data_IF_938668552842
#
_entry.id   IF_938668552842
#
_cell.length_a   1.000
_cell.length_b   1.000
_cell.length_c   1.000
_cell.angle_alpha   90.00
_cell.angle_beta   90.00
_cell.angle_gamma   90.00
#
_symmetry.space_group_name_H-M   'P 1'
#
loop_
_entity.id
_entity.type
_entity.pdbx_description
1 polymer ?
#
# COMPACT_ATOMS: atom_id res chain seq x y z
N UNK A 1 19.66 -2.51 -3.02
CA UNK A 1 18.54 -3.56 -3.40
C UNK A 1 17.60 -2.98 -3.21
N UNK A 2 15.86 -2.89 -4.02
CA UNK A 2 14.55 -2.37 -4.10
C UNK A 2 14.08 -3.85 -4.60
N UNK A 3 13.61 -4.48 -3.41
CA UNK A 3 12.47 -5.94 -2.55
C UNK A 3 12.10 -6.94 -3.37
N UNK A 4 12.08 -7.81 -3.23
CA UNK A 4 11.03 -8.86 -3.52
C UNK A 4 10.06 -8.92 -2.28
N UNK A 5 8.46 -9.12 -2.08
CA UNK A 5 7.89 -9.43 -1.76
C UNK A 5 6.71 -10.27 -2.08
N UNK A 6 6.74 -10.86 -1.11
CA UNK A 6 5.26 -12.31 -1.45
C UNK A 6 3.92 -11.75 -0.27
N UNK A 7 2.63 -11.82 -1.32
CA UNK A 7 1.29 -10.65 -0.56
C UNK A 7 0.64 -12.08 -0.37
N UNK A 8 -0.45 -12.17 0.25
CA UNK A 8 -1.71 -12.93 0.27
C UNK A 8 -2.81 -12.42 -0.48
N UNK A 9 -4.19 -13.17 -0.97
CA UNK A 9 -5.27 -12.22 -1.40
C UNK A 9 -6.25 -13.63 -0.45
N UNK A 10 -7.32 -13.45 -0.01
CA UNK A 10 -8.41 -14.07 0.23
C UNK A 10 -9.11 -14.42 -0.96
N UNK A 11 -8.97 -15.65 -1.94
CA UNK A 11 -9.99 -15.63 -3.24
C UNK A 11 -10.96 -15.75 -3.15
N UNK A 12 -11.16 -16.52 -1.97
CA UNK A 12 -12.53 -17.72 -1.27
C UNK A 12 -13.32 -16.93 -0.45
N UNK A 13 -15.08 -17.78 -0.84
CA UNK A 13 -15.85 -17.21 0.31
C UNK A 13 -15.68 -17.11 1.89
N UNK A 14 -16.19 -16.66 2.48
CA UNK A 14 -15.81 -16.04 3.63
C UNK A 14 -15.90 -17.57 4.58
N UNK A 15 -16.46 -18.47 4.11
CA UNK A 15 -16.47 -19.83 4.72
C UNK A 15 -15.25 -21.12 4.65
N UNK A 16 -14.62 -20.39 3.56
CA UNK A 16 -13.20 -21.44 3.30
C UNK A 16 -12.38 -20.75 4.59
N UNK A 17 -11.46 -21.97 4.71
CA UNK A 17 -10.27 -21.44 5.45
C UNK A 17 -9.51 -21.06 4.28
N UNK A 18 -8.63 -19.52 5.19
CA UNK A 18 -7.63 -18.88 4.02
C UNK A 18 -6.84 -20.05 3.48
N UNK A 19 -6.42 -19.15 2.25
CA UNK A 19 -5.16 -19.95 1.23
C UNK A 19 -3.94 -19.90 2.42
N UNK A 20 -3.29 -20.88 2.91
CA UNK A 20 -1.78 -20.75 3.36
C UNK A 20 -0.67 -20.13 3.05
N UNK A 21 -0.47 -20.28 1.59
CA UNK A 21 0.14 -19.69 0.37
C UNK A 21 -0.26 -18.12 -0.41
N UNK A 22 0.93 -17.89 -0.23
CA UNK A 22 0.85 -16.68 -0.83
C UNK A 22 0.30 -16.41 -2.23
N UNK A 23 -0.42 -15.09 -3.05
CA UNK A 23 -1.34 -15.03 -4.17
C UNK A 23 -0.35 -14.58 -5.57
N UNK A 24 0.21 -13.63 -4.64
CA UNK A 24 1.33 -12.77 -5.69
C UNK A 24 2.90 -12.41 -5.12
N UNK A 25 3.81 -12.53 -6.10
CA UNK A 25 4.71 -12.23 -6.03
C UNK A 25 5.08 -11.05 -6.37
N UNK A 26 5.57 -9.93 -5.45
CA UNK A 26 5.81 -8.24 -6.31
C UNK A 26 7.01 -8.26 -6.21
N UNK A 27 7.49 -7.40 -7.24
CA UNK A 27 9.34 -7.81 -7.68
C UNK A 27 9.36 -6.43 -8.15
N UNK A 28 10.28 -5.56 -7.29
CA UNK A 28 10.47 -3.73 -7.77
C UNK A 28 11.80 -3.81 -9.02
N UNK A 29 11.36 -3.28 -10.32
CA UNK A 29 12.84 -2.85 -11.22
C UNK A 29 13.35 -1.84 -10.89
N UNK A 30 14.18 -1.03 -11.82
CA UNK A 30 14.48 0.37 -12.07
C UNK A 30 13.58 1.13 -11.87
N UNK A 31 12.33 1.11 -12.89
CA UNK A 31 11.74 1.85 -13.54
C UNK A 31 10.12 1.51 -13.15
N UNK A 32 10.29 -0.10 -13.03
CA UNK A 32 8.92 -0.50 -12.82
C UNK A 32 8.84 -1.77 -11.50
N UNK A 33 7.25 -2.03 -11.86
CA UNK A 33 7.48 -3.28 -10.50
C UNK A 33 6.73 -4.59 -11.60
N UNK A 34 7.24 -5.60 -11.35
CA UNK A 34 6.73 -7.18 -11.95
C UNK A 34 5.99 -7.38 -10.67
N UNK A 35 4.72 -7.92 -11.17
CA UNK A 35 3.96 -8.64 -10.23
C UNK A 35 3.70 -10.40 -11.11
N UNK A 36 3.92 -11.36 -10.30
CA UNK A 36 3.61 -12.60 -10.89
C UNK A 36 2.61 -12.98 -9.86
N UNK A 37 1.27 -13.72 -10.43
CA UNK A 37 0.28 -14.73 -9.60
C UNK A 37 1.28 -16.11 -9.45
N UNK A 38 1.15 -16.46 -8.17
CA UNK A 38 1.31 -18.12 -7.73
C UNK A 38 0.21 -18.79 -7.83
N UNK A 39 0.90 -19.78 -8.44
CA UNK A 39 -0.48 -21.33 -8.76
C UNK A 39 0.42 -22.39 -9.13
N UNK A 40 0.21 -22.67 -9.83
CA UNK A 40 1.42 -24.62 -10.16
C UNK A 40 1.87 -23.99 -10.68
N UNK A 41 2.31 -23.10 -11.53
CA UNK A 41 3.41 -21.91 -12.53
C UNK A 41 3.27 -20.40 -12.06
N UNK A 42 4.56 -19.78 -12.12
CA UNK A 42 4.49 -18.94 -12.08
C UNK A 42 3.75 -17.69 -13.26
N UNK A 43 2.85 -16.62 -13.13
CA UNK A 43 2.54 -16.15 -14.52
C UNK A 43 2.35 -14.58 -14.50
N UNK A 44 2.94 -14.17 -15.07
CA UNK A 44 2.91 -12.59 -14.86
C UNK A 44 1.76 -11.62 -15.00
N UNK A 45 1.32 -10.74 -14.46
CA UNK A 45 0.05 -10.42 -14.54
C UNK A 45 -0.24 -9.32 -14.82
N UNK A 46 0.30 -8.39 -15.87
CA UNK A 46 0.44 -7.07 -16.35
C UNK A 46 -1.29 -6.23 -15.84
N UNK A 47 -2.39 -7.03 -16.50
CA UNK A 47 -3.89 -6.43 -16.67
C UNK A 47 -4.67 -6.98 -15.98
N UNK A 48 -4.32 -8.05 -14.82
CA UNK A 48 -5.29 -8.96 -14.34
C UNK A 48 -5.27 -8.26 -12.79
N UNK A 49 -4.30 -7.22 -12.18
CA UNK A 49 -4.02 -7.30 -11.05
C UNK A 49 -3.91 -5.31 -10.93
N UNK A 50 -4.52 -4.84 -10.20
CA UNK A 50 -4.18 -3.92 -10.17
C UNK A 50 -3.58 -2.75 -9.33
N UNK A 51 -2.65 -3.77 -8.77
CA UNK A 51 -1.47 -3.36 -8.28
C UNK A 51 -0.50 -2.07 -9.27
N UNK A 52 0.44 -1.47 -9.12
CA UNK A 52 1.21 -0.34 -9.53
C UNK A 52 2.33 -1.39 -10.16
N UNK A 53 2.43 -0.92 -11.50
CA UNK A 53 3.24 -1.67 -12.42
C UNK A 53 4.34 -0.66 -13.13
N UNK A 54 3.82 0.41 -13.35
CA UNK A 54 4.11 1.68 -13.95
C UNK A 54 5.54 2.83 -13.35
N UNK A 55 5.85 1.76 -11.36
CA UNK A 55 6.69 2.62 -10.82
C UNK A 55 7.15 1.29 -9.98
N UNK A 56 8.64 1.73 -9.90
CA UNK A 56 9.01 1.70 -8.39
C UNK A 56 8.28 0.50 -7.06
N UNK A 57 7.79 -0.58 -6.94
CA UNK A 57 7.57 -0.79 -5.23
C UNK A 57 8.46 -0.45 -4.56
N UNK A 58 8.64 0.44 -3.36
CA UNK A 58 9.14 0.54 -1.92
C UNK A 58 9.15 -0.39 -0.99
N UNK A 59 7.71 -0.63 -1.19
CA UNK A 59 7.71 -1.62 -0.29
C UNK A 59 6.10 -2.49 -0.21
N UNK A 60 5.66 -3.82 -0.16
CA UNK A 60 4.57 -4.20 -0.29
C UNK A 60 4.54 -5.37 0.99
N UNK A 61 3.17 -5.61 1.53
CA UNK A 61 2.79 -6.41 2.67
C UNK A 61 0.97 -6.44 2.50
N UNK A 62 0.77 -7.02 3.50
CA UNK A 62 -0.55 -7.81 3.31
C UNK A 62 -0.91 -6.27 4.78
N UNK A 63 -2.51 -6.26 4.89
CA UNK A 63 -3.16 -5.50 6.28
C UNK A 63 -4.48 -6.33 6.29
N UNK A 64 -4.64 -5.91 7.64
CA UNK A 64 -6.80 -6.57 7.74
C UNK A 64 -6.17 -8.29 7.48
N UNK A 65 -5.59 -8.91 8.45
CA UNK A 65 -5.47 -10.02 8.28
C UNK A 65 -5.48 -10.43 6.71
N UNK A 66 -4.86 -10.36 6.07
CA UNK A 66 -4.68 -10.56 4.90
C UNK A 66 -5.94 -10.11 3.58
N UNK A 67 -6.73 -9.10 4.15
CA UNK A 67 -7.77 -8.60 3.00
C UNK A 67 -7.80 -7.70 2.19
N UNK A 68 -6.42 -7.15 2.56
CA UNK A 68 -6.03 -6.31 1.47
C UNK A 68 -4.28 -6.27 1.11
N UNK A 69 -4.13 -6.24 0.23
CA UNK A 69 -2.53 -5.64 -0.09
C UNK A 69 -2.25 -4.71 -0.33
N UNK A 70 -1.54 -3.92 0.39
CA UNK A 70 -0.83 -2.76 0.36
C UNK A 70 0.42 -2.20 -0.56
N UNK A 71 0.88 -1.76 -1.34
CA UNK A 71 1.76 -1.69 -2.33
C UNK A 71 2.37 0.19 -2.38
N UNK A 72 3.72 0.34 -1.71
CA UNK A 72 4.14 1.65 -1.78
C UNK A 72 4.90 1.54 -3.02
N UNK A 73 4.35 2.97 -3.18
CA UNK A 73 5.34 3.75 -4.47
C UNK A 73 5.73 4.86 -4.56
N UNK A 74 7.16 5.67 -5.28
CA UNK A 74 6.94 6.99 -4.55
C UNK A 74 6.04 8.16 -4.47
N UNK A 75 4.53 7.93 -5.16
CA UNK A 75 3.51 8.75 -5.08
C UNK A 75 2.55 8.74 -3.74
N UNK A 76 2.78 7.87 -3.14
CA UNK A 76 1.55 6.91 -2.31
C UNK A 76 1.97 5.68 -1.90
N UNK A 77 0.64 4.94 -1.49
CA UNK A 77 -0.21 3.81 -0.92
C UNK A 77 -0.47 3.49 -2.25
N UNK A 78 -0.78 2.41 -2.70
CA UNK A 78 -1.78 1.67 -3.70
C UNK A 78 -2.71 0.97 -2.47
N UNK A 79 -4.16 -0.18 -2.29
CA UNK A 79 -4.51 -0.51 -1.87
C UNK A 79 -5.16 -1.57 -2.41
N UNK A 80 -5.22 -3.10 -2.49
CA UNK A 80 -5.97 -3.47 -3.48
C UNK A 80 -6.59 -4.93 -2.25
N UNK A 81 -7.66 -5.10 -3.26
CA UNK A 81 -8.60 -6.59 -2.50
C UNK A 81 -8.25 -7.58 -3.45
N UNK A 82 -7.17 -8.52 -3.01
CA UNK A 82 -6.90 -8.99 -4.14
C UNK A 82 -6.34 -8.66 -5.69
N UNK A 83 -6.83 -8.35 -6.68
CA UNK A 83 -6.82 -7.93 -8.12
C UNK A 83 -7.36 -6.51 -7.99
N UNK A 84 -8.43 -6.24 -7.16
CA UNK A 84 -9.04 -5.02 -7.49
C UNK A 84 -8.67 -4.16 -6.39
N UNK A 85 -8.25 -2.95 -7.24
CA UNK A 85 -8.22 -1.63 -6.57
C UNK A 85 -9.09 -1.00 -5.40
N UNK A 86 -8.55 -0.84 -4.34
CA UNK A 86 -9.67 -0.24 -2.92
C UNK A 86 -9.67 0.81 -2.93
N UNK A 87 -8.31 1.66 -2.80
CA UNK A 87 -7.69 2.74 -2.23
C UNK A 87 -6.44 3.44 -3.12
N UNK A 88 -6.34 4.42 -2.89
CA UNK A 88 -5.23 5.28 -3.28
C UNK A 88 -4.93 6.57 -1.88
N UNK A 89 -3.73 6.04 -1.51
CA UNK A 89 -2.92 7.41 -0.81
C UNK A 89 -2.09 7.87 -0.82
N UNK A 90 -2.37 9.54 -1.39
CA UNK A 90 -1.18 10.08 -1.84
C UNK A 90 -0.26 10.49 -1.11
N UNK A 91 0.58 11.33 -1.24
CA UNK A 91 1.49 11.99 -0.10
C UNK A 91 0.94 13.07 0.29
N UNK A 92 -0.22 13.89 -0.56
CA UNK A 92 -0.83 15.18 0.01
C UNK A 92 -1.85 14.42 0.62
N UNK A 93 -2.67 13.63 0.69
CA UNK A 93 -3.54 13.11 1.86
C UNK A 93 -2.80 12.36 2.80
N UNK A 94 -1.70 12.54 3.00
CA UNK A 94 -0.29 11.78 4.36
C UNK A 94 -0.19 12.78 5.02
N UNK A 95 0.11 13.96 4.68
CA UNK A 95 0.30 15.63 4.89
C UNK A 95 -0.94 16.12 5.96
N UNK A 96 -2.25 16.16 5.16
CA UNK A 96 -2.96 16.49 5.55
C UNK A 96 -3.64 16.18 7.06
N UNK A 97 -4.24 17.23 7.95
CA UNK A 97 -4.37 16.98 9.25
C UNK A 97 -5.92 15.94 8.99
N UNK A 98 -6.02 15.04 9.82
CA UNK A 98 -6.82 13.90 9.30
C UNK A 98 -8.58 14.05 9.14
N UNK A 99 -8.79 15.67 9.49
CA UNK A 99 -10.07 16.28 9.22
C UNK A 99 -10.08 16.99 7.82
N UNK A 100 -9.43 17.25 7.17
CA UNK A 100 -9.90 18.06 5.79
C UNK A 100 -9.43 17.28 4.42
N UNK A 101 -11.09 17.10 3.79
CA UNK A 101 -10.85 16.39 2.46
C UNK A 101 -10.26 18.20 1.84
N UNK A 102 -9.12 17.90 1.01
CA UNK A 102 -8.67 19.29 0.42
C UNK A 102 -8.55 18.54 -1.18
N UNK A 103 -9.32 18.66 -1.86
CA UNK A 103 -9.14 19.24 -3.12
C UNK A 103 -8.45 20.05 -3.77
N UNK A 104 -7.50 19.84 -4.28
CA UNK A 104 -7.11 20.91 -5.58
C UNK A 104 -6.23 22.05 -4.41
N UNK A 105 -4.72 21.89 -4.41
CA UNK A 105 -3.69 22.97 -4.51
C UNK A 105 -2.43 22.39 -4.70
N UNK A 106 -1.92 22.35 -6.13
CA UNK A 106 -0.70 22.09 -6.53
C UNK A 106 -0.12 22.90 -6.98
N UNK A 107 0.62 23.99 -6.56
CA UNK A 107 1.19 24.84 -6.76
C UNK A 107 2.29 25.18 -5.68
N UNK A 108 3.90 25.02 -6.07
CA UNK A 108 5.22 25.57 -5.62
C UNK A 108 6.21 25.16 -4.87
N UNK A 109 5.57 23.99 -4.49
CA UNK A 109 6.62 22.94 -3.82
C UNK A 109 7.09 22.07 -4.10
N UNK A 110 8.09 21.44 -4.43
CA UNK A 110 8.70 20.40 -4.51
C UNK A 110 7.72 19.74 -4.33
N UNK A 111 7.30 18.56 -5.57
CA UNK A 111 6.49 17.51 -4.18
C UNK A 111 6.91 16.33 -3.72
N UNK A 112 7.12 16.61 -2.56
CA UNK A 112 7.25 15.24 -1.58
C UNK A 112 6.97 14.14 -2.03
N UNK A 113 7.79 13.19 -2.21
CA UNK A 113 7.85 12.00 -2.39
C UNK A 113 8.18 10.70 -1.48
N UNK A 114 7.25 9.38 -1.49
CA UNK A 114 8.30 8.41 -0.48
C UNK A 114 9.33 7.88 -1.14
N UNK A 115 10.41 7.62 0.21
CA UNK A 115 11.66 7.44 -0.37
C UNK A 115 11.94 6.25 0.47
N UNK A 116 10.81 5.73 1.23
CA UNK A 116 11.31 4.25 2.13
C UNK A 116 10.05 4.32 2.95
N UNK A 117 9.92 2.56 2.52
CA UNK A 117 8.60 2.37 3.48
C UNK A 117 8.69 0.93 4.34
N UNK A 118 7.92 0.52 4.89
CA UNK A 118 7.37 -0.47 5.96
C UNK A 118 6.08 -0.75 5.68
N UNK A 119 5.25 -2.00 5.65
CA UNK A 119 4.13 -2.39 5.77
C UNK A 119 4.24 -3.43 7.03
N UNK A 120 3.03 -3.11 8.08
CA UNK A 120 3.50 -3.68 9.39
C UNK A 120 2.00 -3.68 10.11
N UNK A 121 1.23 -5.10 9.41
CA UNK A 121 -0.59 -4.80 9.52
C UNK A 121 -0.67 -4.52 11.12
N UNK A 122 -1.41 -3.45 10.98
CA UNK A 122 -2.78 -2.78 10.72
C UNK A 122 -1.81 -1.19 10.29
N UNK A 123 -0.42 -1.20 9.95
CA UNK A 123 0.31 0.18 9.94
C UNK A 123 1.18 0.12 8.43
N UNK A 124 1.05 1.52 8.36
CA UNK A 124 2.31 1.16 6.96
C UNK A 124 3.12 2.75 7.37
N UNK A 125 4.40 2.89 7.46
CA UNK A 125 5.59 3.69 7.78
C UNK A 125 5.95 3.84 6.52
N UNK A 126 6.11 5.38 5.93
CA UNK A 126 6.53 6.29 4.95
C UNK A 126 7.70 6.81 5.82
N UNK A 127 8.59 7.21 5.14
CA UNK A 127 9.48 7.77 4.80
C UNK A 127 9.64 8.98 3.65
N UNK A 128 9.19 10.32 3.94
CA UNK A 128 9.16 11.33 2.38
C UNK A 128 10.38 12.03 2.28
N UNK A 129 10.56 12.21 1.10
CA UNK A 129 11.72 13.05 0.26
C UNK A 129 12.53 13.98 1.72
N UNK A 130 11.96 14.64 2.08
CA UNK A 130 12.43 15.63 3.14
C UNK A 130 12.90 14.99 4.45
N UNK A 131 12.89 13.89 4.87
CA UNK A 131 13.00 12.99 6.01
C UNK A 131 12.12 12.69 6.71
N UNK A 132 10.94 13.22 6.67
CA UNK A 132 10.02 12.98 7.58
C UNK A 132 9.30 11.99 7.54
N UNK A 133 8.67 11.37 8.37
CA UNK A 133 8.22 10.04 8.99
C UNK A 133 6.62 10.81 8.89
N UNK A 134 5.47 9.67 8.21
CA UNK A 134 4.51 9.59 8.11
C UNK A 134 4.20 8.39 8.38
N UNK A 135 2.80 7.93 9.44
CA UNK A 135 2.18 6.89 9.54
C UNK A 135 0.75 6.66 9.26
N UNK A 136 0.36 5.75 8.77
CA UNK A 136 -0.77 4.93 7.67
C UNK A 136 -1.32 4.27 8.87
N UNK A 137 -2.73 4.38 9.18
CA UNK A 137 -3.00 3.04 10.02
C UNK A 137 -4.58 2.56 9.37
N UNK A 138 -4.57 1.71 9.00
CA UNK A 138 -5.79 0.66 9.16
C UNK A 138 -7.10 0.75 9.77
N UNK A 139 -8.05 0.98 9.43
CA UNK A 139 -9.77 1.23 10.04
C UNK A 139 -10.24 -0.22 9.55
N UNK A 140 -10.11 -1.34 10.64
CA UNK A 140 -10.41 -2.63 10.83
C UNK A 140 -12.02 -2.74 10.17
N UNK A 141 -12.52 -1.68 10.64
CA UNK A 141 -14.13 -1.78 10.12
C UNK A 141 -14.02 -1.25 8.68
N UNK A 142 -13.56 -0.39 8.11
CA UNK A 142 -13.93 0.00 6.57
C UNK A 142 -12.72 -0.25 5.74
N UNK A 143 -11.86 -1.35 6.59
CA UNK A 143 -10.72 -1.80 5.41
C UNK A 143 -9.96 -0.69 4.57
N UNK A 144 -10.12 0.53 5.19
CA UNK A 144 -8.93 1.49 4.74
C UNK A 144 -8.10 2.16 6.00
N UNK A 145 -6.79 2.58 4.73
CA UNK A 145 -5.88 3.46 5.57
C UNK A 145 -6.04 5.10 5.53
N UNK A 146 -5.64 5.73 6.83
CA UNK A 146 -5.61 7.01 6.87
C UNK A 146 -4.49 7.28 7.76
N UNK A 147 -4.30 8.44 7.59
CA UNK A 147 -2.66 9.08 8.42
C UNK A 147 -3.61 9.34 9.77
N UNK A 148 -1.87 9.13 10.49
CA UNK A 148 -2.46 8.74 11.34
C UNK A 148 -1.71 10.20 12.31
N UNK A 149 -2.21 11.56 12.94
CA UNK A 149 -1.41 12.42 13.17
C UNK A 149 -0.51 12.01 14.51
N UNK A 150 0.88 11.90 14.61
CA UNK A 150 1.68 12.03 16.21
C UNK A 150 1.15 12.51 17.16
N UNK A 151 0.63 13.73 17.29
CA UNK A 151 0.29 14.24 18.56
C UNK A 151 -1.03 13.75 18.96
N UNK A 152 -1.98 12.80 18.04
CA UNK A 152 -2.94 12.66 18.35
C UNK A 152 -3.51 11.15 19.68
N UNK A 153 -2.21 10.67 20.14
CA UNK A 153 -1.96 9.77 21.22
C UNK A 153 -2.94 10.09 23.03
N UNK A 154 -4.04 9.99 22.42
CA UNK A 154 -5.03 9.81 23.94
C UNK A 154 -5.51 11.22 25.20
N UNK A 155 -6.37 11.79 24.39
CA UNK A 155 -7.54 12.30 25.41
C UNK A 155 -8.65 11.79 25.23
N UNK A 156 -9.19 10.64 26.17
CA UNK A 156 -10.35 10.21 26.08
C UNK A 156 -10.41 8.80 26.29
#
# INVERSE_FOLDING_TARGET
>A
MRGTWAVHHSAGDASDPPDPFHAYLVISLEHTTMVLETGEELREVSDAVQLVTDAPTLAAGNLFGRARIAQVHQGGVRVTAGPVHAQDVGVADMLAPASTHSEGSSAGAAALQVVAAQVLDPYVLCRLSDGSLRVLRGDPTTQSLKAVDPGGAGRG
#
